data_IF_367819098453
#
_entry.id   IF_367819098453
#
_cell.length_a   1.000
_cell.length_b   1.000
_cell.length_c   1.000
_cell.angle_alpha   90.00
_cell.angle_beta   90.00
_cell.angle_gamma   90.00
#
_symmetry.space_group_name_H-M   'P 1'
#
loop_
_entity.id
_entity.type
_entity.pdbx_description
1 polymer ?
#
# COMPACT_ATOMS: atom_id res chain seq x y z
N UNK A 1 8.15 -10.81 -10.01
CA UNK A 1 7.12 -10.08 -10.47
C UNK A 1 6.77 -10.52 -12.09
N UNK A 2 5.81 -11.29 -12.36
CA UNK A 2 5.43 -11.40 -13.78
C UNK A 2 4.40 -10.06 -14.05
N UNK A 3 5.22 -9.45 -15.12
CA UNK A 3 4.14 -8.18 -15.19
C UNK A 3 2.93 -9.19 -16.22
N UNK A 4 1.55 -9.16 -15.86
CA UNK A 4 0.77 -9.10 -16.20
C UNK A 4 0.33 -8.06 -16.68
N UNK A 5 0.27 -8.05 -18.30
CA UNK A 5 -0.48 -7.18 -19.43
C UNK A 5 -1.79 -7.64 -19.37
N UNK A 6 -2.71 -6.74 -18.73
CA UNK A 6 -4.63 -6.51 -18.37
C UNK A 6 -4.76 -5.95 -19.90
N UNK A 7 -5.87 -6.48 -20.51
CA UNK A 7 -6.31 -5.73 -21.71
C UNK A 7 -7.00 -4.40 -21.07
N UNK A 8 -6.94 -3.56 -22.62
CA UNK A 8 -7.30 -1.63 -22.13
C UNK A 8 -8.83 -1.48 -21.45
N UNK A 9 -9.69 -2.87 -21.85
CA UNK A 9 -10.92 -2.22 -21.60
C UNK A 9 -11.37 -2.90 -20.00
N UNK A 10 -10.49 -4.20 -19.76
CA UNK A 10 -10.37 -4.58 -18.31
C UNK A 10 -9.59 -3.28 -17.64
N UNK A 11 -8.55 -2.37 -18.04
CA UNK A 11 -8.11 -1.37 -17.36
C UNK A 11 -9.00 -0.34 -16.72
N UNK A 12 -9.94 -0.15 -18.07
CA UNK A 12 -11.03 1.25 -17.94
C UNK A 12 -11.88 0.84 -16.80
N UNK A 13 -12.66 -0.23 -17.30
CA UNK A 13 -13.16 -1.08 -16.32
C UNK A 13 -12.90 -1.21 -14.62
N UNK A 14 -11.72 -1.39 -14.52
CA UNK A 14 -11.63 -1.93 -13.51
C UNK A 14 -10.51 -0.26 -12.60
N UNK A 15 -10.70 0.62 -13.19
CA UNK A 15 -10.23 1.76 -12.65
C UNK A 15 -11.19 2.50 -12.52
N UNK A 16 -12.64 2.40 -13.17
CA UNK A 16 -13.52 2.91 -12.94
C UNK A 16 -14.38 2.63 -11.83
N UNK A 17 -14.73 1.16 -11.57
CA UNK A 17 -15.04 0.43 -10.31
C UNK A 17 -14.49 -0.48 -9.56
N UNK A 18 -12.40 0.35 -9.63
CA UNK A 18 -12.26 -0.29 -8.18
C UNK A 18 -12.63 -0.31 -6.87
N UNK A 19 -13.50 0.74 -6.39
CA UNK A 19 -14.15 0.46 -5.08
C UNK A 19 -14.86 -0.08 -5.09
N UNK A 20 -15.90 -0.21 -5.74
CA UNK A 20 -17.09 -1.05 -5.87
C UNK A 20 -16.02 -2.55 -5.61
N UNK A 21 -15.85 -3.21 -6.70
CA UNK A 21 -14.62 -4.30 -6.83
C UNK A 21 -14.23 -4.74 -5.70
N UNK A 22 -13.46 -3.97 -5.26
CA UNK A 22 -13.01 -4.32 -3.39
C UNK A 22 -13.99 -4.67 -2.66
N UNK A 23 -14.96 -3.90 -2.74
CA UNK A 23 -15.97 -3.83 -1.90
C UNK A 23 -16.45 -5.15 -1.81
N UNK A 24 -16.83 -5.56 -3.02
CA UNK A 24 -17.05 -7.09 -3.43
C UNK A 24 -16.04 -8.36 -3.40
N UNK A 25 -15.01 -8.25 -3.22
CA UNK A 25 -14.18 -9.23 -3.37
C UNK A 25 -14.43 -10.20 -2.05
N UNK A 26 -13.90 -11.24 -2.34
CA UNK A 26 -14.03 -12.51 -1.91
C UNK A 26 -14.16 -11.86 0.09
N UNK A 27 -14.76 -12.90 0.89
CA UNK A 27 -14.15 -11.94 2.29
C UNK A 27 -12.90 -12.75 3.01
N UNK A 28 -12.06 -13.50 2.68
CA UNK A 28 -10.93 -13.85 2.73
C UNK A 28 -10.00 -12.66 2.52
N UNK A 29 -10.14 -12.58 1.24
CA UNK A 29 -8.99 -11.02 0.45
C UNK A 29 -9.16 -10.19 1.38
N UNK A 30 -10.75 -9.69 1.79
CA UNK A 30 -11.59 -8.40 2.60
C UNK A 30 -10.64 -8.31 3.69
N UNK A 31 -10.46 -9.28 4.62
CA UNK A 31 -10.63 -9.51 5.98
C UNK A 31 -8.73 -9.76 6.09
N UNK A 32 -8.06 -9.97 5.37
CA UNK A 32 -6.44 -9.85 4.89
C UNK A 32 -6.27 -8.33 4.35
N UNK A 33 -7.29 -7.78 4.11
CA UNK A 33 -6.97 -6.65 3.76
C UNK A 33 -7.21 -5.47 4.94
N UNK A 34 -8.28 -5.72 5.72
CA UNK A 34 -8.56 -5.21 6.74
C UNK A 34 -7.85 -5.64 7.95
N UNK A 35 -6.93 -6.43 8.14
CA UNK A 35 -6.07 -6.44 9.07
C UNK A 35 -4.87 -6.57 8.39
N UNK A 36 -4.31 -5.92 7.48
CA UNK A 36 -3.00 -5.76 6.85
C UNK A 36 -3.27 -3.90 7.02
N UNK A 37 -4.38 -3.92 7.22
CA UNK A 37 -4.59 -1.63 7.03
C UNK A 37 -4.79 -1.53 8.96
N UNK A 38 -4.87 -2.39 9.55
CA UNK A 38 -4.82 -2.42 11.47
C UNK A 38 -3.46 -2.32 11.82
N UNK A 39 -2.88 -1.21 12.39
CA UNK A 39 -1.74 -0.91 13.46
C UNK A 39 -1.59 -1.77 14.65
N UNK A 40 -1.82 -3.34 13.92
CA UNK A 40 -1.76 -4.22 15.40
C UNK A 40 -1.04 -5.19 15.49
N UNK A 41 0.14 -5.32 14.86
CA UNK A 41 1.54 -5.80 14.88
C UNK A 41 2.94 -4.71 15.88
N UNK A 42 3.33 -5.09 16.31
CA UNK A 42 4.52 -4.43 17.30
C UNK A 42 5.34 -3.92 16.59
N UNK A 43 5.85 -4.56 15.02
CA UNK A 43 6.41 -3.80 13.98
C UNK A 43 5.25 -2.46 13.80
N UNK A 44 4.37 -2.24 13.68
CA UNK A 44 3.60 -1.31 13.11
C UNK A 44 3.77 -0.35 14.25
N UNK A 45 4.27 -0.24 15.37
CA UNK A 45 4.09 0.71 16.48
C UNK A 45 5.66 1.18 16.64
N UNK A 46 6.49 0.31 15.99
CA UNK A 46 8.06 0.18 15.64
C UNK A 46 8.31 1.59 14.78
N UNK A 47 7.77 1.46 13.29
CA UNK A 47 7.75 1.83 12.15
C UNK A 47 7.16 3.31 12.48
N UNK A 48 5.79 3.25 13.09
CA UNK A 48 5.84 4.87 13.54
C UNK A 48 6.55 4.88 14.78
N UNK A 49 7.34 5.28 15.22
CA UNK A 49 8.01 5.54 16.12
C UNK A 49 9.06 5.81 15.68
N UNK A 50 10.09 5.44 14.61
CA UNK A 50 11.18 5.26 13.61
C UNK A 50 11.22 7.33 13.12
N UNK A 51 10.23 7.51 12.85
CA UNK A 51 10.52 9.20 11.95
C UNK A 51 10.55 9.89 13.22
N UNK A 52 9.44 10.07 14.50
CA UNK A 52 9.08 10.59 15.48
C UNK A 52 11.06 10.92 16.20
N UNK A 53 11.52 9.60 16.35
CA UNK A 53 13.05 9.22 17.29
C UNK A 53 13.41 10.19 15.66
N UNK A 54 13.66 10.22 14.84
CA UNK A 54 14.60 10.89 13.32
C UNK A 54 14.95 12.20 13.90
N UNK A 55 13.05 12.88 13.69
CA UNK A 55 13.05 13.96 13.95
C UNK A 55 13.69 14.87 14.77
N UNK A 56 13.44 14.75 16.34
CA UNK A 56 14.02 14.46 17.51
C UNK A 56 15.33 14.87 17.36
N UNK A 57 15.95 13.29 17.04
CA UNK A 57 17.55 13.21 16.83
C UNK A 57 17.61 14.14 16.08
N UNK A 58 17.28 14.63 14.94
CA UNK A 58 17.58 15.98 14.01
C UNK A 58 17.43 17.54 14.24
N UNK A 59 16.55 17.64 15.69
CA UNK A 59 16.08 18.67 16.00
C UNK A 59 16.50 18.96 17.13
N UNK A 60 17.93 18.34 17.99
CA UNK A 60 18.29 18.47 19.03
C UNK A 60 19.84 18.50 18.67
N UNK A 61 19.99 18.38 17.40
CA UNK A 61 21.36 19.03 16.97
C UNK A 61 21.58 20.37 16.23
N UNK A 62 22.74 21.09 16.59
CA UNK A 62 22.92 22.77 16.80
C UNK A 62 23.57 23.35 14.76
N UNK A 63 23.26 21.46 14.12
CA UNK A 63 23.44 21.42 12.70
C UNK A 63 22.82 22.86 12.10
N UNK A 64 21.82 23.32 11.97
CA UNK A 64 20.96 24.47 11.53
C UNK A 64 20.11 25.59 12.52
N UNK A 65 21.30 26.88 12.57
CA UNK A 65 20.68 27.48 13.26
C UNK A 65 19.48 28.18 13.29
N UNK A 66 18.97 28.12 11.87
CA UNK A 66 17.77 29.02 11.56
C UNK A 66 16.76 27.60 11.58
N UNK A 67 15.92 28.35 12.74
CA UNK A 67 14.60 27.44 13.23
C UNK A 67 13.61 27.40 12.51
N UNK A 68 13.28 28.21 11.48
CA UNK A 68 12.09 27.65 10.32
C UNK A 68 12.89 27.18 9.35
N UNK A 69 13.92 26.83 9.00
CA UNK A 69 14.60 26.10 7.90
C UNK A 69 15.19 24.76 8.37
N UNK A 70 15.09 24.69 9.90
CA UNK A 70 15.21 23.16 10.53
C UNK A 70 14.15 22.71 10.73
N UNK A 71 13.23 23.31 11.04
CA UNK A 71 11.67 22.49 10.99
C UNK A 71 11.06 22.12 9.44
N UNK A 72 11.15 22.87 8.47
CA UNK A 72 10.76 22.53 7.01
C UNK A 72 11.62 21.18 6.98
N UNK A 73 13.90 21.21 7.21
CA UNK A 73 14.28 20.14 6.86
C UNK A 73 13.92 18.63 7.83
N UNK A 74 13.38 19.25 8.88
CA UNK A 74 13.39 18.01 9.71
C UNK A 74 11.38 17.44 9.49
N UNK A 75 10.54 18.47 8.27
CA UNK A 75 9.53 17.58 7.62
C UNK A 75 9.78 17.10 6.86
N UNK A 76 11.01 17.07 5.67
CA UNK A 76 11.29 16.46 5.02
C UNK A 76 12.08 15.08 5.14
N UNK A 77 12.72 15.00 6.16
CA UNK A 77 13.50 14.05 6.65
C UNK A 77 12.24 13.00 7.43
N UNK A 78 11.11 13.24 7.95
CA UNK A 78 9.98 12.91 8.46
C UNK A 78 9.41 12.16 7.16
N UNK A 79 8.97 12.89 6.45
CA UNK A 79 8.36 12.39 5.20
C UNK A 79 9.48 11.21 4.30
N UNK A 80 10.06 11.72 4.66
CA UNK A 80 11.27 10.53 3.18
C UNK A 80 11.25 9.67 4.34
N UNK A 81 11.68 9.18 5.43
CA UNK A 81 11.06 7.97 6.81
C UNK A 81 9.92 7.70 6.73
N UNK A 82 8.91 8.42 6.53
CA UNK A 82 7.36 7.77 6.39
C UNK A 82 7.74 7.06 4.81
N UNK A 83 7.71 7.36 4.08
CA UNK A 83 7.81 6.42 2.64
C UNK A 83 8.97 4.98 2.72
N UNK A 84 9.73 5.08 3.68
CA UNK A 84 11.04 4.02 4.21
C UNK A 84 9.82 3.26 4.43
N UNK A 85 9.54 3.51 5.65
CA UNK A 85 8.59 2.66 6.50
C UNK A 85 7.26 1.94 5.73
N UNK A 86 6.52 2.31 4.53
CA UNK A 86 5.98 1.93 4.41
C UNK A 86 6.33 1.07 3.20
N UNK A 87 7.31 1.42 2.59
CA UNK A 87 8.30 0.09 1.82
C UNK A 87 8.72 -0.93 2.69
N UNK A 88 9.28 -0.75 3.65
CA UNK A 88 9.72 -1.57 4.72
C UNK A 88 8.90 -2.46 5.39
N UNK A 89 7.69 -1.85 5.44
CA UNK A 89 6.59 -2.60 7.06
C UNK A 89 6.06 -3.71 6.28
N UNK A 90 6.10 -4.28 4.94
CA UNK A 90 5.85 -6.02 4.75
C UNK A 90 7.11 -6.53 4.98
N UNK A 91 8.33 -6.44 4.77
CA UNK A 91 9.43 -7.18 5.44
C UNK A 91 9.66 -7.08 6.81
N UNK A 92 9.11 -6.49 7.83
CA UNK A 92 9.32 -6.25 9.10
C UNK A 92 7.99 -6.88 9.69
N UNK A 93 7.04 -6.66 9.18
CA UNK A 93 5.31 -7.34 9.69
C UNK A 93 5.35 -8.48 9.50
N UNK A 94 5.87 -8.89 8.49
CA UNK A 94 5.53 -10.29 7.55
C UNK A 94 4.06 -10.52 7.07
N UNK A 95 3.35 -9.35 6.80
CA UNK A 95 1.79 -9.11 6.14
C UNK A 95 1.85 -8.66 4.75
N UNK A 96 1.64 -9.65 4.29
CA UNK A 96 1.67 -9.13 2.50
C UNK A 96 0.81 -7.86 2.59
N UNK A 97 1.52 -6.98 1.64
CA UNK A 97 1.18 -5.57 1.16
C UNK A 97 -0.23 -5.58 1.28
N UNK A 98 -0.80 -4.08 1.17
CA UNK A 98 -2.41 -3.86 0.73
C UNK A 98 -2.35 -3.82 -0.88
N UNK A 99 -0.91 -3.35 -1.51
CA UNK A 99 -0.74 -3.69 -2.68
C UNK A 99 -0.52 -4.99 -3.41
N UNK A 100 -0.41 -5.71 -2.67
CA UNK A 100 -0.07 -7.23 -2.99
C UNK A 100 -1.19 -7.80 -3.03
N UNK A 101 -2.10 -7.10 -2.01
CA UNK A 101 -3.80 -7.83 -1.88
C UNK A 101 -5.13 -7.67 -2.75
N UNK A 102 -4.25 -5.61 -2.82
CA UNK A 102 -5.24 -5.27 -3.99
C UNK A 102 -4.75 -5.86 -6.06
N UNK A 103 -3.67 -6.48 -5.99
CA UNK A 103 -2.91 -7.20 -7.18
C UNK A 103 -4.03 -8.77 -7.28
N UNK A 104 -4.15 -9.30 -6.09
CA UNK A 104 -4.64 -10.46 -6.29
C UNK A 104 -6.40 -10.42 -6.76
N UNK A 105 -6.51 -9.06 -5.71
CA UNK A 105 -7.95 -8.96 -6.46
C UNK A 105 -8.12 -8.70 -7.70
N UNK A 106 -7.47 -7.90 -8.20
CA UNK A 106 -7.49 -7.62 -9.43
C UNK A 106 -7.58 -9.05 -10.32
N UNK A 107 -6.54 -9.77 -10.08
CA UNK A 107 -5.92 -10.94 -10.78
C UNK A 107 -7.34 -11.95 -10.99
N UNK A 108 -8.08 -12.00 -9.58
CA UNK A 108 -9.70 -12.66 -9.13
C UNK A 108 -10.46 -12.18 -9.82
N UNK A 109 -10.99 -10.49 -10.59
CA UNK A 109 -11.99 -10.11 -11.54
C UNK A 109 -11.58 -10.29 -12.84
N UNK A 110 -10.36 -10.30 -12.67
CA UNK A 110 -9.76 -10.79 -14.52
C UNK A 110 -10.02 -12.17 -14.98
N UNK A 111 -10.22 -13.32 -13.90
CA UNK A 111 -9.88 -14.75 -14.09
C UNK A 111 -11.50 -14.48 -14.50
N UNK A 112 -12.20 -14.08 -13.83
CA UNK A 112 -13.72 -14.15 -14.00
C UNK A 112 -14.26 -13.41 -14.87
N UNK A 113 -13.82 -12.40 -15.44
CA UNK A 113 -13.84 -11.86 -16.81
C UNK A 113 -13.20 -12.58 -18.63
N UNK A 114 -12.28 -13.19 -18.13
CA UNK A 114 -11.92 -14.11 -19.16
C UNK A 114 -12.88 -15.31 -19.43
N UNK A 115 -13.22 -15.77 -17.96
CA UNK A 115 -14.15 -17.27 -18.04
C UNK A 115 -15.48 -16.73 -18.77
N UNK A 116 -15.94 -15.62 -18.86
CA UNK A 116 -17.58 -15.16 -19.38
C UNK A 116 -17.21 -14.85 -20.51
N UNK A 117 -15.95 -14.18 -21.04
CA UNK A 117 -15.59 -13.99 -22.37
C UNK A 117 -15.34 -15.09 -23.11
N UNK A 118 -15.14 -16.77 -22.89
CA UNK A 118 -14.90 -17.60 -23.42
C UNK A 118 -16.32 -18.17 -23.61
N UNK A 119 -17.17 -18.16 -22.30
CA UNK A 119 -18.49 -18.69 -22.61
C UNK A 119 -19.35 -18.11 -23.65
N UNK A 120 -19.18 -16.59 -24.13
CA UNK A 120 -20.16 -15.96 -24.65
C UNK A 120 -19.80 -15.89 -26.02
N UNK A 121 -18.24 -16.61 -26.40
CA UNK A 121 -17.87 -16.89 -27.57
C UNK A 121 -17.95 -18.38 -28.43
N UNK A 122 -18.86 -19.45 -27.21
CA UNK A 122 -19.11 -20.31 -26.94
C UNK A 122 -20.77 -20.76 -27.51
N UNK A 123 -21.33 -19.80 -27.78
CA UNK A 123 -22.99 -19.68 -27.76
C UNK A 123 -23.61 -19.16 -29.33
#
# INVERSE_FOLDING_TARGET
MTEQTYPHDFEIYWDKHKADLIRQAPRALKEERENSGKMNTAGDWLLFALPVIVIIGFTNTDFIKNELLRFIVALVIGMACFVVTVYIKPYVTGKRSIVDIDADIKNYFYSVYKERRSEGSRS
#
